data_IF_620860831661
#
_entry.id   IF_620860831661
#
_cell.length_a   1.000
_cell.length_b   1.000
_cell.length_c   1.000
_cell.angle_alpha   90.00
_cell.angle_beta   90.00
_cell.angle_gamma   90.00
#
_symmetry.space_group_name_H-M   'P 1'
#
loop_
_entity.id
_entity.type
_entity.pdbx_description
1 polymer ?
#
# COMPACT_ATOMS: atom_id res chain seq x y z
N UNK A 1 21.98 1.32 -61.30
CA UNK A 1 20.49 1.26 -60.89
C UNK A 1 19.01 1.93 -61.44
N UNK A 2 18.60 1.14 -61.70
CA UNK A 2 17.16 1.72 -61.70
C UNK A 2 16.54 3.03 -60.60
N UNK A 3 15.79 3.46 -60.95
CA UNK A 3 14.71 4.51 -59.93
C UNK A 3 14.21 3.79 -59.15
N UNK A 4 13.87 2.30 -59.73
CA UNK A 4 12.96 1.36 -58.84
C UNK A 4 13.56 0.50 -57.80
N UNK A 5 14.56 0.23 -58.34
CA UNK A 5 16.23 0.04 -56.95
C UNK A 5 16.26 0.61 -55.75
N UNK A 6 16.38 2.19 -56.46
CA UNK A 6 16.94 2.95 -55.33
C UNK A 6 15.42 3.09 -54.12
N UNK A 7 14.37 3.47 -54.34
CA UNK A 7 13.12 3.25 -53.86
C UNK A 7 12.70 1.58 -53.38
N UNK A 8 12.85 0.61 -53.57
CA UNK A 8 13.04 -0.38 -53.03
C UNK A 8 14.22 -0.34 -51.99
N UNK A 9 15.11 0.26 -52.12
CA UNK A 9 16.49 0.40 -51.47
C UNK A 9 15.90 1.29 -50.03
N UNK A 10 15.41 2.54 -50.16
CA UNK A 10 15.09 3.42 -49.21
C UNK A 10 13.75 2.87 -48.22
N UNK A 11 12.87 2.20 -49.21
CA UNK A 11 12.12 1.61 -48.18
C UNK A 11 12.54 0.17 -47.28
N UNK A 12 13.26 -0.36 -47.40
CA UNK A 12 14.23 -1.49 -46.87
C UNK A 12 14.91 -1.13 -45.64
N UNK A 13 15.45 0.49 -45.66
CA UNK A 13 16.25 1.32 -45.00
C UNK A 13 15.32 1.78 -44.13
N UNK A 14 14.06 2.31 -43.86
CA UNK A 14 12.89 2.94 -43.51
C UNK A 14 12.38 2.16 -42.90
N UNK A 15 12.00 0.75 -43.43
CA UNK A 15 11.49 -0.63 -42.45
C UNK A 15 12.44 -0.99 -41.06
N UNK A 16 14.15 -1.14 -41.49
CA UNK A 16 14.80 -1.11 -40.52
C UNK A 16 14.60 -0.21 -39.74
N UNK A 17 14.81 0.95 -39.92
CA UNK A 17 14.58 2.34 -38.70
C UNK A 17 13.82 1.95 -38.18
N UNK A 18 12.85 1.82 -38.22
CA UNK A 18 11.21 2.11 -37.85
C UNK A 18 11.33 0.22 -36.48
N UNK A 19 11.76 -0.39 -36.64
CA UNK A 19 11.77 -1.42 -35.87
C UNK A 19 13.17 -1.25 -35.08
N UNK A 20 14.40 -0.98 -34.97
CA UNK A 20 15.19 -0.43 -34.17
C UNK A 20 14.58 0.44 -33.02
N UNK A 21 13.85 2.12 -33.76
CA UNK A 21 13.41 2.44 -33.11
C UNK A 21 12.18 1.65 -31.93
N UNK A 22 10.99 1.07 -32.30
CA UNK A 22 10.77 0.00 -31.54
C UNK A 22 11.02 -0.55 -30.98
N UNK A 23 12.35 -1.32 -30.95
CA UNK A 23 13.54 -2.12 -29.68
C UNK A 23 13.88 -0.90 -28.83
N UNK A 24 13.97 0.16 -29.13
CA UNK A 24 14.74 1.21 -28.38
C UNK A 24 13.39 1.92 -27.32
N UNK A 25 12.67 1.80 -27.97
CA UNK A 25 11.08 2.11 -26.65
C UNK A 25 10.69 1.10 -25.92
N UNK A 26 10.57 -0.34 -26.57
CA UNK A 26 10.56 -1.54 -25.54
C UNK A 26 11.99 -1.09 -24.41
N UNK A 27 13.09 -1.14 -24.50
CA UNK A 27 13.80 -1.13 -23.20
C UNK A 27 13.81 -0.08 -23.08
N UNK A 28 13.66 1.48 -23.27
CA UNK A 28 13.51 2.05 -22.19
C UNK A 28 12.29 2.56 -21.67
N UNK A 29 10.97 1.75 -22.05
CA UNK A 29 9.65 1.51 -21.21
C UNK A 29 10.27 -0.02 -19.84
N UNK A 30 11.08 -0.64 -20.51
CA UNK A 30 11.15 -1.58 -18.96
C UNK A 30 11.85 -0.82 -17.94
N UNK A 31 12.92 0.21 -18.57
CA UNK A 31 13.77 0.65 -17.56
C UNK A 31 13.14 1.35 -17.26
N UNK A 32 12.41 2.66 -17.40
CA UNK A 32 11.22 3.03 -16.77
C UNK A 32 10.02 2.43 -15.94
N UNK A 33 9.32 1.21 -15.59
CA UNK A 33 9.15 0.13 -15.43
C UNK A 33 10.30 0.32 -13.82
N UNK A 34 10.95 -0.51 -14.35
CA UNK A 34 12.13 -0.79 -13.38
C UNK A 34 12.16 0.49 -12.28
N UNK A 35 12.82 1.60 -12.61
CA UNK A 35 12.91 2.60 -12.31
C UNK A 35 11.77 3.06 -11.31
N UNK A 36 10.29 3.37 -11.99
CA UNK A 36 9.08 3.48 -11.15
C UNK A 36 9.15 2.56 -9.69
N UNK A 37 9.40 1.11 -10.02
CA UNK A 37 9.23 -0.03 -8.96
C UNK A 37 10.40 0.31 -7.73
N UNK A 38 11.56 0.39 -7.97
CA UNK A 38 12.44 0.74 -7.08
C UNK A 38 11.59 2.33 -6.52
N UNK A 39 11.61 3.03 -7.07
CA UNK A 39 10.97 4.67 -6.33
C UNK A 39 9.81 4.29 -5.26
N UNK A 40 8.99 3.81 -6.27
CA UNK A 40 7.84 3.25 -5.06
C UNK A 40 8.48 2.36 -4.17
N UNK A 41 9.70 1.42 -4.23
CA UNK A 41 9.58 0.63 -2.75
C UNK A 41 10.54 1.37 -1.77
N UNK A 42 11.32 2.77 -2.27
CA UNK A 42 11.50 3.43 -1.51
C UNK A 42 10.60 4.16 -1.14
N UNK A 43 9.78 4.80 -0.80
CA UNK A 43 8.63 5.58 -0.78
C UNK A 43 8.14 4.97 0.55
N UNK A 44 7.56 3.90 0.17
CA UNK A 44 7.25 2.57 1.51
C UNK A 44 8.01 2.73 2.06
N UNK A 45 8.97 2.49 1.91
CA UNK A 45 10.25 1.97 3.18
C UNK A 45 10.27 3.48 4.31
N UNK A 46 9.75 4.29 3.50
CA UNK A 46 10.33 5.77 3.91
C UNK A 46 8.68 6.27 4.90
N UNK A 47 7.51 5.71 4.01
CA UNK A 47 6.34 5.86 5.22
C UNK A 47 6.31 5.14 5.98
N UNK A 48 7.09 3.66 6.33
CA UNK A 48 6.98 2.85 7.12
C UNK A 48 7.95 3.26 8.36
N UNK A 49 9.16 3.68 7.91
CA UNK A 49 10.20 4.53 9.03
C UNK A 49 9.51 5.45 9.50
N UNK A 50 8.60 6.26 8.76
CA UNK A 50 7.92 7.70 9.64
C UNK A 50 7.27 7.40 10.73
N UNK A 51 6.53 5.94 10.59
CA UNK A 51 5.38 5.31 11.51
C UNK A 51 6.21 4.83 12.58
N UNK A 52 7.57 4.13 12.52
CA UNK A 52 8.06 3.77 13.62
C UNK A 52 8.76 4.88 14.23
N UNK A 53 9.26 5.94 13.62
CA UNK A 53 9.61 7.13 14.81
C UNK A 53 8.76 7.59 15.06
N UNK A 54 7.11 8.01 14.70
CA UNK A 54 6.51 8.49 15.68
C UNK A 54 5.70 7.64 16.99
N UNK A 55 6.19 6.72 16.28
CA UNK A 55 5.57 5.73 17.76
C UNK A 55 6.86 5.40 18.99
N UNK A 56 8.15 5.65 18.49
CA UNK A 56 9.13 6.44 19.55
C UNK A 56 8.75 7.57 20.09
N UNK A 57 7.89 8.15 19.81
CA UNK A 57 7.61 9.93 20.16
C UNK A 57 6.94 9.47 21.27
N UNK A 58 7.43 10.17 22.79
CA UNK A 58 7.25 9.85 23.72
C UNK A 58 5.71 10.23 24.02
N UNK A 59 5.04 11.36 23.70
CA UNK A 59 3.53 11.61 23.47
C UNK A 59 2.65 10.64 22.66
N UNK A 60 3.41 10.06 21.57
CA UNK A 60 2.63 9.49 20.77
C UNK A 60 2.24 7.68 21.66
N UNK A 61 3.40 7.65 22.04
CA UNK A 61 3.51 6.16 22.47
C UNK A 61 3.07 5.89 23.87
N UNK A 62 2.73 7.26 24.53
CA UNK A 62 1.46 7.10 25.72
C UNK A 62 0.06 7.13 25.55
N UNK A 63 -0.12 7.88 24.50
CA UNK A 63 -1.06 7.99 24.08
C UNK A 63 -1.79 6.51 23.17
N UNK A 64 -0.67 5.94 22.75
CA UNK A 64 -0.87 4.80 22.24
C UNK A 64 -1.23 3.56 23.15
N UNK A 65 -0.49 3.92 24.23
CA UNK A 65 -0.39 2.59 25.58
C UNK A 65 -2.22 3.17 26.44
N UNK A 66 -2.80 4.00 26.24
CA UNK A 66 -4.10 4.52 26.56
C UNK A 66 -5.31 3.54 25.84
N UNK A 67 -5.18 4.12 24.47
CA UNK A 67 -5.88 4.16 23.71
C UNK A 67 -6.44 2.67 23.06
N UNK A 68 -4.91 1.73 23.46
CA UNK A 68 -5.26 0.17 23.26
C UNK A 68 -6.13 -0.43 24.14
N UNK A 69 -6.06 0.28 25.14
CA UNK A 69 -6.74 -0.04 26.22
C UNK A 69 -8.50 -0.01 26.46
N UNK A 70 -8.70 1.22 25.93
CA UNK A 70 -9.93 1.84 25.49
C UNK A 70 -10.23 3.46 24.85
N UNK A 71 -10.45 3.25 23.87
CA UNK A 71 -10.65 4.33 22.65
C UNK A 71 -11.75 5.35 23.83
N UNK A 72 -12.91 4.82 24.28
CA UNK A 72 -13.82 5.93 24.84
C UNK A 72 -13.68 6.58 26.14
N UNK A 73 -12.71 6.04 26.78
CA UNK A 73 -12.00 6.70 27.74
C UNK A 73 -10.55 7.93 27.34
N UNK A 74 -9.85 7.94 26.02
CA UNK A 74 -9.77 9.15 25.87
C UNK A 74 -10.72 10.47 25.69
N UNK A 75 -9.99 11.74 25.74
CA UNK A 75 -10.09 12.79 25.94
C UNK A 75 -10.09 13.18 24.04
N UNK A 76 -11.14 14.28 23.68
CA UNK A 76 -11.54 14.65 22.19
C UNK A 76 -10.23 14.64 21.48
N UNK A 77 -9.46 15.21 21.84
CA UNK A 77 -8.26 15.70 21.30
C UNK A 77 -7.22 14.03 20.85
N UNK A 78 -6.93 13.78 22.04
CA UNK A 78 -6.20 12.20 22.55
C UNK A 78 -7.92 11.54 21.04
N UNK A 79 -8.74 11.42 20.91
CA UNK A 79 -9.30 10.70 20.01
C UNK A 79 -8.91 11.04 18.56
N UNK A 80 -8.63 12.23 18.01
CA UNK A 80 -8.62 12.65 17.10
C UNK A 80 -7.44 12.20 16.68
N UNK A 81 -6.12 12.39 17.04
CA UNK A 81 -5.22 11.65 16.90
C UNK A 81 -4.80 10.53 16.98
N UNK A 82 -5.70 9.65 17.98
CA UNK A 82 -5.45 8.26 17.85
C UNK A 82 -6.51 7.53 16.40
N UNK A 83 -7.48 8.37 15.84
CA UNK A 83 -8.14 7.83 14.72
C UNK A 83 -7.28 8.30 13.53
N UNK A 84 -6.77 9.82 13.42
CA UNK A 84 -5.79 9.69 12.36
C UNK A 84 -4.70 8.45 12.71
N UNK A 85 -4.01 7.98 13.28
CA UNK A 85 -3.14 7.12 13.67
C UNK A 85 -3.22 5.91 13.17
N UNK A 86 -4.87 5.62 13.34
CA UNK A 86 -6.18 4.64 12.65
C UNK A 86 -6.07 4.06 11.55
N UNK A 87 -6.39 5.38 10.55
CA UNK A 87 -6.26 5.73 9.86
C UNK A 87 -5.54 5.39 8.73
N UNK A 88 -4.15 5.75 8.96
CA UNK A 88 -3.21 5.93 8.17
C UNK A 88 -2.60 4.74 8.38
N UNK A 89 -2.34 3.95 9.31
CA UNK A 89 -2.35 2.32 9.27
C UNK A 89 -2.72 1.62 8.55
N UNK A 90 -4.29 1.95 8.26
CA UNK A 90 -5.25 0.82 7.53
C UNK A 90 -4.91 1.76 6.16
N UNK A 91 -4.95 2.51 6.04
CA UNK A 91 -3.97 3.01 4.29
C UNK A 91 -3.10 2.35 3.92
N UNK A 92 -1.90 2.61 4.72
CA UNK A 92 -0.85 1.73 4.52
C UNK A 92 -0.68 0.46 3.94
N UNK A 93 -2.05 -0.12 4.84
CA UNK A 93 -1.93 -1.39 4.93
C UNK A 93 -2.86 -1.82 3.35
N UNK A 94 -3.84 -1.31 3.16
CA UNK A 94 -4.81 -1.61 2.08
C UNK A 94 -3.91 -1.25 0.50
N UNK A 95 -3.07 0.10 0.75
CA UNK A 95 -2.02 0.22 -0.22
C UNK A 95 -0.84 -1.40 -0.93
N UNK A 96 -0.59 -1.73 0.10
CA UNK A 96 0.62 -3.00 0.35
C UNK A 96 -0.13 -4.19 0.04
N UNK A 97 -1.74 -4.20 0.28
CA UNK A 97 -2.19 -5.38 -0.10
C UNK A 97 -2.60 -5.28 -1.70
N UNK A 98 -3.23 -4.07 -1.92
CA UNK A 98 -3.28 -3.69 -3.38
C UNK A 98 -1.62 -4.20 -4.64
N UNK A 99 -0.83 -3.75 -4.04
CA UNK A 99 0.30 -3.64 -4.89
C UNK A 99 0.74 -5.29 -4.68
N UNK A 100 0.52 -5.96 -3.54
CA UNK A 100 0.58 -7.31 -3.59
C UNK A 100 -0.41 -8.13 -4.42
N UNK A 101 -1.26 -7.52 -4.78
CA UNK A 101 -2.58 -7.73 -6.10
C UNK A 101 -1.87 -7.59 -7.68
N UNK A 102 -1.66 -6.07 -7.53
CA UNK A 102 -1.01 -5.78 -9.07
C UNK A 102 0.25 -6.48 -9.52
N UNK A 103 0.87 -6.73 -8.64
CA UNK A 103 2.78 -6.91 -8.91
C UNK A 103 2.34 -7.70 -9.46
N UNK A 104 1.98 -9.02 -10.00
CA UNK A 104 2.22 -10.09 -10.66
C UNK A 104 3.54 -11.15 -10.12
N UNK A 105 4.26 -10.62 -9.27
CA UNK A 105 5.04 -11.48 -8.77
C UNK A 105 4.58 -12.89 -8.20
N UNK A 106 4.31 -13.63 -8.24
CA UNK A 106 3.99 -15.10 -7.76
C UNK A 106 4.54 -15.41 -6.28
N UNK A 107 5.85 -15.31 -6.32
CA UNK A 107 6.46 -15.62 -5.45
C UNK A 107 6.79 -14.95 -4.13
N UNK A 108 6.19 -13.85 -3.97
CA UNK A 108 6.22 -12.68 -2.81
C UNK A 108 5.24 -12.51 -2.24
N UNK A 109 3.89 -12.56 -3.13
CA UNK A 109 2.95 -11.93 -3.02
C UNK A 109 1.81 -12.40 -1.63
N UNK A 110 1.99 -13.90 -1.57
CA UNK A 110 1.20 -14.56 -0.71
C UNK A 110 1.88 -14.53 0.85
N UNK A 111 3.14 -14.11 0.53
CA UNK A 111 4.21 -14.01 1.88
C UNK A 111 3.89 -12.87 2.37
N UNK A 112 3.86 -11.88 1.52
CA UNK A 112 3.31 -10.14 1.50
C UNK A 112 1.95 -10.38 2.70
N UNK A 113 0.73 -11.03 1.88
CA UNK A 113 -1.01 -11.10 2.25
C UNK A 113 -0.58 -11.66 3.67
N UNK A 114 0.07 -12.55 3.29
CA UNK A 114 0.05 -13.16 5.34
C UNK A 114 0.76 -12.36 6.15
N UNK A 115 1.80 -11.72 6.07
CA UNK A 115 2.39 -10.64 6.54
C UNK A 115 1.48 -9.64 7.12
N UNK A 116 0.91 -8.86 5.93
CA UNK A 116 -0.24 -7.63 6.15
C UNK A 116 -1.44 -8.20 7.24
N UNK A 117 -1.96 -9.29 6.86
CA UNK A 117 -3.08 -9.98 7.32
C UNK A 117 -2.74 -10.04 8.69
N UNK A 118 -1.10 -10.83 9.21
CA UNK A 118 -0.83 -10.97 10.88
C UNK A 118 -1.00 -9.23 11.71
N UNK A 119 -0.24 -8.62 10.82
CA UNK A 119 -0.33 -6.69 11.16
C UNK A 119 -1.73 -6.50 11.51
N UNK A 120 -2.99 -6.80 10.42
CA UNK A 120 -4.32 -6.24 11.01
C UNK A 120 -4.50 -7.08 12.16
N UNK A 121 -4.48 -8.27 12.40
CA UNK A 121 -5.38 -8.77 13.01
C UNK A 121 -4.07 -8.67 14.42
N UNK A 122 -2.82 -8.19 14.57
CA UNK A 122 -2.07 -7.72 15.48
C UNK A 122 -2.87 -6.36 16.35
N UNK A 123 -3.06 -5.43 14.98
CA UNK A 123 -3.48 -4.03 15.33
C UNK A 123 -5.00 -4.06 15.97
N UNK A 124 -5.80 -4.80 15.66
CA UNK A 124 -7.28 -5.09 15.72
C UNK A 124 -7.16 -6.10 17.38
N UNK A 125 -6.17 -7.00 17.61
CA UNK A 125 -6.72 -7.50 19.11
C UNK A 125 -6.69 -6.60 20.05
N UNK A 126 -6.23 -5.12 19.73
CA UNK A 126 -6.46 -4.32 21.01
C UNK A 126 -8.07 -3.79 21.11
N UNK A 127 -8.57 -3.63 22.49
CA UNK A 127 -10.16 -2.97 22.07
C UNK A 127 -10.33 -1.80 21.72
N UNK A 128 -9.64 -0.82 22.00
CA UNK A 128 -9.87 0.35 21.61
C UNK A 128 -8.97 0.44 20.29
N UNK A 129 -8.54 -0.10 19.95
CA UNK A 129 -8.65 0.13 18.28
C UNK A 129 -9.96 -0.75 17.90
N UNK A 130 -10.43 -1.53 18.32
CA UNK A 130 -11.82 -2.11 17.67
C UNK A 130 -13.25 -0.97 17.80
N UNK A 131 -12.98 -0.80 19.12
CA UNK A 131 -13.83 0.15 19.24
C UNK A 131 -13.94 1.74 18.46
N UNK A 132 -12.11 2.37 18.37
CA UNK A 132 -12.05 3.28 17.35
C UNK A 132 -12.61 2.75 16.15
N UNK A 133 -12.23 1.51 15.19
CA UNK A 133 -12.68 1.17 13.72
C UNK A 133 -14.41 1.36 14.12
N UNK A 134 -15.15 0.91 15.07
CA UNK A 134 -16.57 1.03 15.03
C UNK A 134 -17.05 2.98 15.08
N UNK A 135 -16.38 3.37 15.94
CA UNK A 135 -16.36 4.69 15.94
C UNK A 135 -16.83 5.32 14.54
N UNK A 136 -15.44 5.27 14.12
CA UNK A 136 -15.18 5.79 12.15
C UNK A 136 -16.05 4.97 11.44
N UNK A 137 -16.16 3.33 11.61
CA UNK A 137 -17.35 3.16 10.98
C UNK A 137 -18.93 3.70 10.70
N UNK A 138 -19.29 4.10 11.72
CA UNK A 138 -20.75 4.90 11.95
C UNK A 138 -20.61 6.26 11.28
N UNK A 139 -19.19 6.67 11.41
CA UNK A 139 -18.88 7.79 10.66
C UNK A 139 -18.68 8.23 9.38
N UNK A 140 -18.93 6.77 8.79
CA UNK A 140 -18.84 6.26 7.42
C UNK A 140 -17.06 7.27 7.19
N UNK A 141 -16.34 6.96 7.50
CA UNK A 141 -14.65 7.84 7.46
C UNK A 141 -13.84 6.56 7.23
N UNK A 142 -13.86 5.82 6.62
CA UNK A 142 -13.12 4.23 6.83
C UNK A 142 -13.37 3.50 5.02
N UNK A 143 -12.80 4.16 4.14
CA UNK A 143 -12.95 3.79 3.01
C UNK A 143 -12.26 2.53 2.54
N UNK A 144 -11.55 1.64 3.24
CA UNK A 144 -11.13 0.45 3.08
C UNK A 144 -11.86 -0.53 4.14
N UNK A 145 -13.04 -0.62 4.56
CA UNK A 145 -13.50 -1.57 5.20
C UNK A 145 -13.45 -2.92 4.74
N UNK A 146 -14.29 -2.91 3.62
CA UNK A 146 -14.71 -4.19 2.75
C UNK A 146 -12.91 -4.94 2.57
N UNK A 147 -12.20 -4.03 2.46
CA UNK A 147 -10.95 -5.01 1.87
C UNK A 147 -10.72 -5.27 2.90
N UNK A 148 -10.63 -4.85 4.76
CA UNK A 148 -10.24 -5.39 5.48
C UNK A 148 -11.02 -6.77 6.01
N UNK A 149 -12.03 -6.46 5.77
CA UNK A 149 -13.11 -7.76 6.28
C UNK A 149 -12.72 -8.57 5.64
N UNK A 150 -12.67 -8.73 4.16
CA UNK A 150 -12.09 -9.50 3.23
C UNK A 150 -10.97 -10.74 3.72
N UNK A 151 -9.65 -9.46 4.07
CA UNK A 151 -8.53 -9.66 4.29
C UNK A 151 -8.42 -11.08 6.26
N UNK A 152 -9.22 -10.06 7.01
CA UNK A 152 -9.33 -10.95 8.32
C UNK A 152 -10.55 -11.22 8.28
N UNK A 153 -12.08 -11.01 8.05
CA UNK A 153 -13.00 -11.19 8.68
C UNK A 153 -13.71 -10.07 9.21
N UNK A 154 -15.42 -10.14 9.68
CA UNK A 154 -15.63 -8.87 9.88
C UNK A 154 -15.69 -9.31 11.83
N UNK A 155 -15.66 -10.75 12.19
CA UNK A 155 -15.01 -10.72 13.69
C UNK A 155 -13.80 -10.47 14.49
N UNK A 156 -12.61 -10.43 13.53
CA UNK A 156 -11.58 -9.69 14.09
C UNK A 156 -11.73 -7.82 13.86
N UNK A 157 -12.38 -7.69 13.08
CA UNK A 157 -12.71 -6.19 13.16
C UNK A 157 -13.80 -5.52 14.19
N UNK A 158 -14.44 -6.54 14.76
CA UNK A 158 -15.67 -6.01 15.42
C UNK A 158 -14.95 -6.47 17.19
N UNK A 159 -14.35 -7.70 17.39
CA UNK A 159 -13.82 -7.96 18.85
C UNK A 159 -12.72 -7.92 19.00
N UNK A 160 -11.89 -7.65 20.30
CA UNK A 160 -10.80 -7.87 20.24
C UNK A 160 -10.22 -9.62 20.67
N UNK A 161 -9.54 -10.03 20.03
CA UNK A 161 -8.77 -11.71 20.40
C UNK A 161 -8.86 -11.60 21.89
N UNK A 162 -9.77 -12.61 22.53
CA UNK A 162 -9.77 -12.89 24.08
C UNK A 162 -8.35 -13.44 24.28
#
# INVERSE_FOLDING_TARGET
MSIVEIGALAQLVGAIAILLSLVFVVIELRKNVKQNNIANSIQRETERSHLYYARMEEGLAKLLAKAYQSYDELKDFEKIQFESYIIQRMDIFARLYRTADDAGYKLGADYLRDRIKLHIEDLFSNQGTCECHQALRVRDIIANHELFTRIVGEDVLAQPAG
#
